data_IF_183241968396
#
_entry.id   IF_183241968396
#
_cell.length_a   1.000
_cell.length_b   1.000
_cell.length_c   1.000
_cell.angle_alpha   90.00
_cell.angle_beta   90.00
_cell.angle_gamma   90.00
#
_symmetry.space_group_name_H-M   'P 1'
#
loop_
_entity.id
_entity.type
_entity.pdbx_description
1 polymer ?
#
# COMPACT_ATOMS: atom_id res chain seq x y z
N UNK A 1 -39.97 41.76 -75.26
CA UNK A 1 -40.47 40.77 -74.83
C UNK A 1 -40.08 39.50 -75.13
N UNK A 2 -39.30 38.94 -74.30
CA UNK A 2 -38.71 37.39 -75.13
C UNK A 2 -39.97 36.69 -74.81
N UNK A 3 -39.77 35.54 -75.73
CA UNK A 3 -40.90 34.25 -76.07
C UNK A 3 -40.91 33.78 -74.74
N UNK A 4 -42.26 33.89 -73.62
CA UNK A 4 -42.97 32.82 -72.67
C UNK A 4 -42.41 31.18 -73.27
N UNK A 5 -41.48 30.69 -72.72
CA UNK A 5 -41.57 29.33 -73.20
C UNK A 5 -41.50 28.46 -71.82
N UNK A 6 -42.76 27.87 -71.59
CA UNK A 6 -43.38 26.88 -70.94
C UNK A 6 -42.12 25.90 -70.86
N UNK A 7 -41.66 25.77 -71.58
CA UNK A 7 -40.33 24.85 -71.95
C UNK A 7 -39.56 24.61 -70.91
N UNK A 8 -39.07 26.19 -71.19
CA UNK A 8 -37.59 26.85 -70.12
C UNK A 8 -38.21 26.94 -68.87
N UNK A 9 -39.18 27.19 -68.04
CA UNK A 9 -39.50 27.36 -67.38
C UNK A 9 -39.59 26.16 -66.58
N UNK A 10 -40.53 25.12 -66.76
CA UNK A 10 -40.30 23.35 -67.02
C UNK A 10 -38.79 23.30 -66.35
N UNK A 11 -37.97 23.70 -67.08
CA UNK A 11 -36.52 23.36 -66.98
C UNK A 11 -36.03 23.75 -65.76
N UNK A 12 -36.19 24.99 -65.72
CA UNK A 12 -35.99 25.56 -64.62
C UNK A 12 -36.33 25.43 -62.86
N UNK A 13 -37.72 24.99 -63.06
CA UNK A 13 -37.87 24.41 -62.28
C UNK A 13 -37.63 22.75 -61.62
N UNK A 14 -37.14 22.11 -63.17
CA UNK A 14 -36.44 20.90 -62.59
C UNK A 14 -35.63 20.82 -62.47
N UNK A 15 -34.73 22.05 -62.49
CA UNK A 15 -33.14 22.55 -62.08
C UNK A 15 -33.39 22.64 -60.12
N UNK A 16 -34.18 23.63 -60.22
CA UNK A 16 -33.93 23.62 -58.61
C UNK A 16 -34.74 22.64 -57.68
N UNK A 17 -35.96 21.85 -58.60
CA UNK A 17 -35.52 20.28 -57.73
C UNK A 17 -34.83 19.35 -57.57
N UNK A 18 -33.98 19.57 -58.95
CA UNK A 18 -33.07 18.54 -58.72
C UNK A 18 -31.70 19.16 -57.81
N UNK A 19 -31.56 20.62 -57.25
CA UNK A 19 -30.69 21.27 -56.74
C UNK A 19 -30.80 20.87 -55.30
N UNK A 20 -32.04 21.05 -55.06
CA UNK A 20 -32.53 20.62 -53.40
C UNK A 20 -32.91 19.11 -52.92
N UNK A 21 -32.77 18.09 -54.51
CA UNK A 21 -32.56 16.82 -53.66
C UNK A 21 -31.20 15.96 -54.04
N UNK A 22 -30.32 16.73 -54.66
CA UNK A 22 -28.79 16.88 -54.15
C UNK A 22 -28.17 17.54 -52.54
N UNK A 23 -28.97 18.43 -52.52
CA UNK A 23 -28.55 18.73 -51.14
C UNK A 23 -29.34 17.57 -50.04
N UNK A 24 -30.62 17.03 -49.81
CA UNK A 24 -31.22 16.64 -49.29
C UNK A 24 -30.62 15.39 -49.18
N UNK A 25 -29.83 14.54 -50.42
CA UNK A 25 -28.85 13.46 -50.31
C UNK A 25 -27.37 14.00 -49.58
N UNK A 26 -27.32 14.78 -49.54
CA UNK A 26 -26.17 15.44 -48.75
C UNK A 26 -25.77 15.16 -47.92
N UNK A 27 -27.16 16.59 -47.13
CA UNK A 27 -27.32 15.97 -45.75
C UNK A 27 -27.71 14.52 -45.06
N UNK A 28 -28.29 13.81 -45.70
CA UNK A 28 -28.76 12.41 -45.61
C UNK A 28 -27.11 11.61 -45.49
N UNK A 29 -26.45 11.60 -46.50
CA UNK A 29 -24.95 11.39 -46.64
C UNK A 29 -24.05 11.79 -45.28
N UNK A 30 -24.70 12.87 -45.10
CA UNK A 30 -23.44 14.07 -44.07
C UNK A 30 -24.06 12.72 -42.49
N UNK A 31 -25.29 12.96 -42.14
CA UNK A 31 -25.93 12.43 -41.14
C UNK A 31 -25.50 10.63 -41.18
N UNK A 32 -25.07 9.96 -42.01
CA UNK A 32 -24.73 8.72 -42.09
C UNK A 32 -23.70 8.75 -41.34
N UNK A 33 -23.06 9.40 -42.46
CA UNK A 33 -21.22 9.72 -41.66
C UNK A 33 -21.16 9.94 -40.45
N UNK A 34 -21.55 10.69 -40.02
CA UNK A 34 -21.33 11.36 -38.60
C UNK A 34 -21.81 10.45 -37.39
N UNK A 35 -23.07 9.59 -37.79
CA UNK A 35 -23.71 8.48 -36.90
C UNK A 35 -22.75 7.33 -36.91
N UNK A 36 -21.99 6.92 -38.01
CA UNK A 36 -21.10 5.96 -38.22
C UNK A 36 -20.00 6.32 -37.31
N UNK A 37 -19.24 7.43 -37.53
CA UNK A 37 -18.39 7.82 -36.85
C UNK A 37 -18.67 8.46 -35.37
N UNK A 38 -19.84 8.85 -34.23
CA UNK A 38 -20.16 8.89 -33.18
C UNK A 38 -20.37 7.45 -32.38
N UNK A 39 -21.06 6.73 -33.63
CA UNK A 39 -20.87 5.05 -33.29
C UNK A 39 -19.73 3.96 -33.03
N UNK A 40 -18.88 4.37 -33.67
CA UNK A 40 -17.11 3.36 -33.55
C UNK A 40 -16.61 4.33 -32.49
N UNK A 41 -16.82 5.21 -32.19
CA UNK A 41 -16.33 5.93 -31.08
C UNK A 41 -16.54 5.67 -29.65
N UNK A 42 -17.82 5.54 -30.01
CA UNK A 42 -18.89 5.60 -28.59
C UNK A 42 -18.23 3.90 -28.15
N UNK A 43 -18.56 3.24 -29.30
CA UNK A 43 -17.93 1.53 -29.14
C UNK A 43 -16.74 1.73 -28.82
N UNK A 44 -15.79 1.98 -29.17
CA UNK A 44 -14.06 2.35 -28.49
C UNK A 44 -13.72 2.85 -27.26
N UNK A 45 -14.42 3.61 -27.07
CA UNK A 45 -14.68 4.35 -25.72
C UNK A 45 -15.29 3.25 -24.49
N UNK A 46 -16.52 2.85 -24.55
CA UNK A 46 -16.88 1.85 -23.97
C UNK A 46 -15.71 0.75 -23.66
N UNK A 47 -15.69 0.08 -24.61
CA UNK A 47 -14.57 -0.99 -25.01
C UNK A 47 -13.28 -0.64 -24.37
N UNK A 48 -12.68 0.51 -24.25
CA UNK A 48 -11.44 1.26 -23.46
C UNK A 48 -12.17 0.81 -22.24
N UNK A 49 -13.29 2.01 -21.43
CA UNK A 49 -13.63 2.18 -20.24
C UNK A 49 -13.67 0.43 -19.74
N UNK A 50 -14.64 -0.50 -20.37
CA UNK A 50 -14.70 -1.82 -19.51
C UNK A 50 -13.61 -2.68 -19.50
N UNK A 51 -12.18 -2.76 -19.81
CA UNK A 51 -11.16 -2.97 -20.14
C UNK A 51 -10.31 -2.72 -19.08
N UNK A 52 -10.43 -0.90 -18.79
CA UNK A 52 -10.26 -0.49 -17.94
C UNK A 52 -10.38 -1.03 -15.99
N UNK A 53 -11.61 -0.80 -16.23
CA UNK A 53 -12.39 -1.28 -15.13
C UNK A 53 -12.13 -2.37 -14.76
N UNK A 54 -12.40 -3.31 -15.49
CA UNK A 54 -11.92 -4.51 -15.22
C UNK A 54 -10.22 -4.75 -14.62
N UNK A 55 -9.15 -4.14 -14.94
CA UNK A 55 -7.84 -3.78 -14.89
C UNK A 55 -8.35 -3.14 -13.06
N UNK A 56 -8.90 -2.33 -13.20
CA UNK A 56 -8.74 -1.67 -11.47
C UNK A 56 -9.42 -2.41 -10.64
N UNK A 57 -10.42 -3.29 -10.76
CA UNK A 57 -11.08 -4.73 -9.92
C UNK A 57 -10.17 -5.14 -9.80
N UNK A 58 -9.30 -5.61 -10.59
CA UNK A 58 -8.11 -6.53 -10.59
C UNK A 58 -6.88 -6.22 -9.15
N UNK A 59 -6.65 -5.12 -9.69
CA UNK A 59 -5.69 -4.21 -8.83
C UNK A 59 -6.25 -3.81 -7.33
N UNK A 60 -7.74 -3.21 -7.18
CA UNK A 60 -8.05 -2.78 -5.79
C UNK A 60 -8.56 -4.69 -5.40
N UNK A 61 -8.62 -5.65 -5.64
CA UNK A 61 -8.93 -7.17 -5.13
C UNK A 61 -7.45 -7.31 -4.88
N UNK A 62 -6.75 -7.06 -5.13
CA UNK A 62 -5.00 -7.28 -5.19
C UNK A 62 -4.77 -6.74 -3.86
N UNK A 63 -4.88 -5.34 -3.96
CA UNK A 63 -5.00 -4.24 -2.54
C UNK A 63 -5.55 -4.88 -1.55
N UNK A 64 -6.98 -4.82 -1.48
CA UNK A 64 -7.52 -5.43 -0.25
C UNK A 64 -7.00 -6.39 -0.10
N UNK A 65 -6.62 -7.97 -0.72
CA UNK A 65 -5.90 -9.13 -0.58
C UNK A 65 -4.73 -8.59 0.59
N UNK A 66 -3.88 -7.69 0.12
CA UNK A 66 -2.37 -7.65 0.52
C UNK A 66 -3.03 -7.01 1.99
N UNK A 67 -3.84 -5.86 2.34
CA UNK A 67 -4.19 -5.39 3.41
C UNK A 67 -4.99 -5.62 4.54
N UNK A 68 -5.38 -6.62 3.81
CA UNK A 68 -6.96 -7.74 4.38
C UNK A 68 -5.98 -8.64 5.24
N UNK A 69 -4.94 -9.21 4.91
CA UNK A 69 -4.02 -10.19 5.32
C UNK A 69 -3.43 -9.65 6.79
N UNK A 70 -3.07 -8.21 6.74
CA UNK A 70 -2.74 -6.97 7.68
C UNK A 70 -3.15 -6.44 8.69
N UNK A 71 -4.52 -6.38 8.56
CA UNK A 71 -5.60 -5.55 9.53
C UNK A 71 -6.49 -5.86 10.10
N UNK A 72 -6.61 -7.55 10.61
CA UNK A 72 -7.18 -8.46 11.46
C UNK A 72 -6.86 -7.21 13.02
N UNK A 73 -7.66 -6.89 13.22
CA UNK A 73 -7.50 -6.18 15.15
C UNK A 73 -6.18 -5.02 15.02
N UNK A 74 -5.99 -3.85 14.55
CA UNK A 74 -5.81 -3.12 16.39
C UNK A 74 -5.91 -1.72 14.94
N UNK A 75 -6.76 -0.65 16.02
CA UNK A 75 -6.70 0.74 15.98
C UNK A 75 -5.77 1.41 16.73
N UNK A 76 -4.41 1.27 16.46
CA UNK A 76 -3.51 2.05 16.88
C UNK A 76 -3.30 3.36 16.24
N UNK A 77 -3.05 4.47 16.42
CA UNK A 77 -2.64 5.57 16.07
C UNK A 77 -1.48 5.61 15.07
N UNK A 78 -1.73 6.97 14.45
CA UNK A 78 -1.17 7.53 13.18
C UNK A 78 0.61 7.34 12.92
N UNK A 79 0.92 6.19 13.02
CA UNK A 79 2.29 5.85 13.15
C UNK A 79 2.24 5.18 11.73
N UNK A 80 3.00 5.76 10.28
CA UNK A 80 2.88 5.26 9.25
C UNK A 80 4.02 4.03 9.90
N UNK A 81 4.32 3.18 8.39
CA UNK A 81 5.19 1.68 8.72
C UNK A 81 6.29 1.91 8.48
N UNK A 82 6.20 3.06 7.52
CA UNK A 82 7.96 3.57 7.71
C UNK A 82 8.30 4.22 9.04
N UNK A 83 7.53 4.59 10.09
CA UNK A 83 8.01 4.96 11.66
C UNK A 83 7.84 3.69 12.43
N UNK A 84 7.07 3.26 12.33
CA UNK A 84 7.16 1.83 12.86
C UNK A 84 8.35 0.99 12.56
N UNK A 85 8.93 1.08 11.23
CA UNK A 85 10.19 -0.07 10.96
C UNK A 85 11.29 0.97 11.39
N UNK A 86 11.32 2.08 11.33
CA UNK A 86 12.28 2.30 11.97
C UNK A 86 12.59 2.69 13.88
N UNK A 87 11.40 3.11 14.01
CA UNK A 87 11.02 2.93 15.47
C UNK A 87 11.72 1.40 16.58
N UNK A 88 11.14 0.18 15.91
CA UNK A 88 11.80 -0.92 15.72
C UNK A 88 12.98 -1.30 15.78
N UNK A 89 13.83 -0.97 14.47
CA UNK A 89 14.92 -1.12 14.24
C UNK A 89 15.77 -0.54 15.19
N UNK A 90 15.57 0.86 15.83
CA UNK A 90 16.07 1.45 17.01
C UNK A 90 15.87 0.36 18.10
N UNK A 91 15.00 0.42 18.45
CA UNK A 91 14.97 -0.72 19.72
C UNK A 91 15.76 -1.84 19.78
N UNK A 92 15.60 -2.69 18.54
CA UNK A 92 16.05 -3.96 18.36
C UNK A 92 17.77 -3.53 18.68
N UNK A 93 18.27 -2.54 18.11
CA UNK A 93 19.38 -2.54 18.31
C UNK A 93 20.10 -1.69 19.59
N UNK A 94 19.50 -1.32 20.34
CA UNK A 94 19.24 -0.89 21.59
C UNK A 94 19.49 -1.75 22.81
N UNK A 95 18.51 -3.20 22.37
CA UNK A 95 18.46 -4.55 23.16
C UNK A 95 19.60 -5.41 22.71
N UNK A 96 20.00 -5.40 21.32
CA UNK A 96 21.28 -6.27 20.82
C UNK A 96 22.37 -5.61 21.93
N UNK A 97 22.76 -4.09 22.19
CA UNK A 97 23.73 -3.86 22.19
C UNK A 97 23.41 -3.86 24.36
N UNK A 98 22.59 -3.78 24.73
CA UNK A 98 22.07 -4.78 26.30
C UNK A 98 22.49 -5.67 26.16
N UNK A 99 22.40 -6.77 25.51
CA UNK A 99 22.56 -8.20 25.54
C UNK A 99 24.18 -8.39 25.52
N UNK A 100 24.65 -7.59 24.42
CA UNK A 100 26.32 -7.71 24.55
C UNK A 100 26.94 -7.12 25.80
N UNK A 101 26.78 -6.46 26.50
CA UNK A 101 27.30 -5.56 27.90
C UNK A 101 26.58 -6.49 28.96
N UNK A 102 25.35 -7.16 28.79
CA UNK A 102 25.06 -8.31 30.00
C UNK A 102 26.18 -9.27 29.66
N UNK A 103 26.63 -9.84 28.59
CA UNK A 103 27.81 -10.73 28.24
C UNK A 103 29.04 -11.41 28.72
N UNK A 104 29.32 -9.34 28.45
CA UNK A 104 30.67 -8.79 28.98
C UNK A 104 30.63 -9.02 30.49
N UNK A 105 29.56 -8.57 31.17
CA UNK A 105 29.47 -8.59 32.19
C UNK A 105 29.77 -9.47 33.15
N UNK A 106 28.37 -10.63 32.56
CA UNK A 106 28.72 -12.51 32.70
C UNK A 106 29.99 -12.85 32.78
N UNK A 107 30.99 -12.39 31.84
CA UNK A 107 32.45 -12.89 31.64
C UNK A 107 33.22 -12.57 33.03
N UNK A 108 32.98 -11.00 33.11
CA UNK A 108 33.32 -10.17 34.41
C UNK A 108 33.31 -11.48 35.82
N UNK A 109 31.97 -11.46 35.66
CA UNK A 109 31.63 -12.00 36.58
C UNK A 109 32.16 -13.61 37.23
N UNK A 110 32.21 -14.59 35.58
CA UNK A 110 33.06 -15.52 36.00
C UNK A 110 34.31 -15.36 36.29
N UNK A 111 35.52 -14.15 35.88
CA UNK A 111 36.92 -14.39 36.65
C UNK A 111 36.38 -13.88 38.32
N UNK A 112 35.65 -13.06 38.51
CA UNK A 112 35.49 -13.01 39.92
C UNK A 112 35.09 -14.83 41.59
N UNK A 113 34.33 -15.33 39.74
CA UNK A 113 34.15 -16.55 40.99
C UNK A 113 35.02 -17.52 40.75
N UNK A 114 35.88 -17.65 39.78
CA UNK A 114 36.99 -18.14 39.77
C UNK A 114 38.61 -17.97 40.97
N UNK A 115 38.01 -16.44 41.17
CA UNK A 115 38.88 -15.93 42.26
C UNK A 115 38.59 -16.49 44.02
N UNK A 116 36.97 -16.53 44.04
CA UNK A 116 36.35 -16.78 45.08
C UNK A 116 36.90 -17.93 45.47
N UNK A 117 36.53 -19.24 44.37
CA UNK A 117 37.00 -20.69 44.20
C UNK A 117 38.70 -20.79 44.45
N UNK A 118 39.44 -19.95 44.18
CA UNK A 118 41.08 -20.14 44.41
C UNK A 118 41.02 -19.34 45.46
N UNK A 119 40.07 -18.65 46.57
CA UNK A 119 40.24 -18.37 48.29
C UNK A 119 39.51 -19.35 48.99
N UNK A 120 38.74 -20.13 48.79
CA UNK A 120 38.51 -21.32 49.32
C UNK A 120 38.80 -22.38 49.55
N UNK A 121 39.84 -22.81 48.12
CA UNK A 121 41.64 -23.40 48.49
C UNK A 121 42.17 -23.16 49.31
N UNK A 122 42.12 -21.74 49.39
CA UNK A 122 43.13 -21.14 50.58
C UNK A 122 42.67 -21.70 52.21
N UNK A 123 41.21 -21.39 52.39
CA UNK A 123 40.92 -21.32 53.02
C UNK A 123 40.74 -22.93 54.17
N UNK A 124 40.49 -23.82 53.14
CA UNK A 124 40.71 -25.51 53.33
C UNK A 124 42.06 -25.83 53.57
N UNK A 125 43.00 -25.10 53.08
CA UNK A 125 43.92 -25.27 53.19
C UNK A 125 45.01 -24.86 54.74
N UNK A 126 44.29 -23.65 55.20
CA UNK A 126 44.75 -22.96 56.22
C UNK A 126 44.16 -24.05 57.33
N UNK A 127 42.80 -24.34 57.37
CA UNK A 127 42.12 -24.92 58.25
C UNK A 127 42.49 -26.83 58.11
N UNK A 128 43.48 -26.85 57.29
CA UNK A 128 44.21 -28.15 57.37
C UNK A 128 45.60 -27.90 57.96
N UNK A 129 45.96 -26.87 58.56
CA UNK A 129 47.22 -26.25 58.81
C UNK A 129 46.45 -26.50 60.33
N UNK A 130 45.34 -25.69 60.43
CA UNK A 130 45.39 -25.33 62.40
C UNK A 130 44.95 -26.71 62.79
N UNK A 131 44.19 -27.87 61.77
CA UNK A 131 43.77 -29.03 62.46
C UNK A 131 45.43 -29.95 62.55
N UNK A 132 46.26 -29.62 62.16
CA UNK A 132 47.48 -30.42 62.75
C UNK A 132 48.42 -29.93 63.48
N UNK A 133 47.99 -28.26 63.99
CA UNK A 133 48.42 -27.32 65.15
C UNK A 133 47.82 -28.09 66.22
N UNK A 134 46.76 -28.32 66.14
CA UNK A 134 45.40 -28.48 67.27
C UNK A 134 45.83 -30.39 67.75
N UNK A 135 46.11 -30.92 66.52
CA UNK A 135 46.73 -32.38 66.78
C UNK A 135 48.48 -32.42 67.68
N UNK A 136 49.00 -31.63 67.53
CA UNK A 136 50.48 -31.76 67.81
C UNK A 136 50.41 -30.75 69.08
N UNK A 137 49.47 -30.28 69.41
CA UNK A 137 48.74 -29.06 70.57
C UNK A 137 48.53 -30.90 71.75
N UNK A 138 47.62 -31.04 71.36
CA UNK A 138 46.49 -32.12 72.02
C UNK A 138 47.95 -33.20 72.41
N UNK A 139 48.58 -33.41 71.62
CA UNK A 139 49.60 -34.09 71.83
C UNK A 139 50.84 -33.92 73.09
N UNK A 140 51.54 -32.47 73.20
CA UNK A 140 51.68 -31.69 73.44
C UNK A 140 51.44 -32.02 75.12
N UNK A 141 49.98 -31.37 75.27
CA UNK A 141 48.83 -31.83 76.74
C UNK A 141 48.95 -32.61 76.78
N UNK A 142 48.91 -33.71 76.34
CA UNK A 142 49.04 -34.87 76.67
C UNK A 142 50.29 -35.74 77.23
N UNK A 143 51.32 -35.50 77.02
CA UNK A 143 52.96 -35.54 77.48
C UNK A 143 52.83 -34.63 78.60
N UNK A 144 52.70 -33.27 78.87
CA UNK A 144 52.41 -32.21 80.18
C UNK A 144 52.11 -32.67 81.24
N UNK A 145 51.16 -33.49 80.79
CA UNK A 145 50.45 -34.26 81.93
C UNK A 145 50.89 -35.69 82.28
N UNK A 146 51.36 -36.03 81.26
CA UNK A 146 52.00 -37.79 82.26
C UNK A 146 53.31 -36.71 82.86
N UNK A 147 54.18 -35.65 82.63
CA UNK A 147 55.19 -35.13 83.51
C UNK A 147 54.66 -35.15 84.44
N UNK A 148 53.42 -33.85 84.52
CA UNK A 148 53.24 -33.68 86.04
C UNK A 148 52.42 -34.49 86.45
N UNK A 149 52.09 -35.86 86.27
CA UNK A 149 51.94 -36.99 87.09
C UNK A 149 52.94 -37.53 87.52
N UNK A 150 54.33 -37.69 86.94
CA UNK A 150 55.11 -37.92 87.18
C UNK A 150 56.12 -37.62 88.43
N UNK A 151 56.43 -36.22 88.43
CA UNK A 151 56.44 -35.46 89.45
C UNK A 151 56.67 -35.43 91.28
N UNK A 152 55.17 -35.76 91.32
CA UNK A 152 54.50 -35.68 92.73
C UNK A 152 54.45 -34.57 93.64
N UNK A 153 53.54 -34.50 94.34
CA UNK A 153 53.09 -33.35 95.00
C UNK A 153 53.60 -31.49 94.77
N UNK A 154 53.97 -31.64 94.11
CA UNK A 154 54.49 -29.87 93.42
C UNK A 154 53.72 -29.68 92.05
N UNK A 155 52.98 -30.97 91.52
CA UNK A 155 52.44 -30.54 89.94
C UNK A 155 51.59 -30.13 89.68
N UNK A 156 50.35 -29.54 91.01
CA UNK A 156 49.24 -29.98 91.04
C UNK A 156 48.58 -28.86 89.84
N UNK A 157 48.84 -27.38 89.89
CA UNK A 157 49.06 -26.38 88.82
C UNK A 157 49.61 -26.66 87.80
N UNK A 158 50.56 -27.32 87.31
CA UNK A 158 50.48 -27.50 85.93
C UNK A 158 50.11 -28.44 85.53
N UNK A 159 49.08 -29.58 86.01
CA UNK A 159 48.53 -30.73 85.45
C UNK A 159 47.17 -29.87 85.33
N UNK A 160 46.73 -28.85 85.69
CA UNK A 160 45.19 -28.35 85.04
C UNK A 160 45.95 -27.91 84.27
N UNK A 161 46.89 -26.85 83.93
CA UNK A 161 46.86 -26.20 82.95
C UNK A 161 47.23 -27.40 81.71
N UNK A 162 48.51 -28.29 81.46
CA UNK A 162 47.74 -29.49 80.70
C UNK A 162 46.56 -29.98 79.63
N UNK A 163 45.64 -30.28 81.34
CA UNK A 163 44.39 -30.54 80.83
C UNK A 163 43.48 -29.98 80.21
N UNK A 164 43.60 -28.25 80.03
CA UNK A 164 43.46 -26.87 79.55
C UNK A 164 43.67 -27.12 78.22
N UNK A 165 45.16 -26.72 78.24
CA UNK A 165 45.72 -27.37 76.71
C UNK A 165 45.14 -28.37 76.20
N UNK A 166 44.92 -29.27 76.60
CA UNK A 166 44.77 -30.08 75.63
C UNK A 166 42.64 -30.23 75.25
N UNK A 167 42.53 -29.47 76.24
CA UNK A 167 40.84 -28.52 76.33
C UNK A 167 40.39 -28.07 75.05
N UNK A 168 41.79 -26.73 74.74
CA UNK A 168 41.69 -25.97 73.90
C UNK A 168 42.07 -26.33 72.30
N UNK A 169 43.16 -27.45 72.45
CA UNK A 169 43.24 -28.34 71.02
C UNK A 169 42.22 -29.16 70.45
N UNK A 170 41.17 -29.60 71.34
CA UNK A 170 39.81 -30.43 70.71
C UNK A 170 38.90 -29.08 70.32
N UNK A 171 38.82 -28.05 71.04
CA UNK A 171 37.81 -27.17 70.73
C UNK A 171 38.60 -26.26 69.15
N UNK A 172 39.23 -26.58 68.85
CA UNK A 172 40.39 -25.40 68.31
C UNK A 172 39.71 -26.49 66.52
N UNK A 173 39.97 -28.15 67.00
CA UNK A 173 39.50 -29.14 66.41
C UNK A 173 38.27 -29.34 65.75
N UNK A 174 37.12 -28.74 66.79
CA UNK A 174 35.94 -29.02 66.34
C UNK A 174 35.18 -27.39 65.90
N UNK A 175 35.71 -26.22 66.10
CA UNK A 175 35.81 -25.39 65.69
C UNK A 175 36.56 -25.46 64.00
N UNK A 176 37.11 -25.76 64.13
CA UNK A 176 37.72 -25.98 62.38
C UNK A 176 37.28 -26.79 61.61
N UNK A 177 36.13 -27.82 62.01
CA UNK A 177 35.69 -28.40 61.60
C UNK A 177 34.11 -27.83 61.12
N UNK A 178 33.58 -27.00 62.05
CA UNK A 178 32.48 -26.22 61.51
C UNK A 178 33.18 -25.10 60.43
N UNK A 179 33.97 -24.82 60.43
CA UNK A 179 34.31 -23.57 59.57
C UNK A 179 34.31 -24.84 57.85
N UNK A 180 35.39 -25.82 58.10
CA UNK A 180 35.38 -26.65 56.59
C UNK A 180 33.82 -27.11 56.19
N UNK A 181 33.05 -27.15 57.06
CA UNK A 181 31.60 -27.56 56.83
C UNK A 181 31.00 -26.49 55.91
N UNK A 182 31.41 -24.88 56.32
CA UNK A 182 30.79 -23.88 55.76
C UNK A 182 31.70 -23.73 54.42
N UNK A 183 32.96 -24.02 54.42
CA UNK A 183 33.58 -23.42 53.20
C UNK A 183 32.70 -24.52 52.24
N UNK A 184 32.83 -25.80 52.64
CA UNK A 184 32.14 -26.63 51.49
C UNK A 184 31.00 -26.40 51.20
N UNK A 185 29.84 -25.85 51.92
CA UNK A 185 28.44 -25.68 51.55
C UNK A 185 29.00 -24.37 50.89
N UNK A 186 29.65 -23.61 50.86
CA UNK A 186 29.87 -21.89 50.09
C UNK A 186 30.45 -22.64 49.08
N UNK A 187 31.89 -23.59 48.56
CA UNK A 187 31.98 -24.25 47.14
C UNK A 187 30.95 -24.27 46.37
N UNK A 188 29.91 -25.36 47.15
CA UNK A 188 28.68 -25.35 45.98
C UNK A 188 27.94 -24.39 45.94
N UNK A 189 28.01 -23.09 46.42
CA UNK A 189 27.02 -21.96 46.05
C UNK A 189 27.64 -21.38 45.03
N UNK A 190 28.95 -21.42 45.19
CA UNK A 190 30.42 -20.78 44.40
C UNK A 190 29.85 -21.66 42.71
N UNK A 191 30.15 -22.94 42.48
CA UNK A 191 29.61 -23.67 41.13
C UNK A 191 28.10 -23.99 41.18
N UNK A 192 27.57 -23.60 41.91
CA UNK A 192 25.61 -23.15 41.10
C UNK A 192 25.84 -21.75 40.63
N UNK A 193 26.81 -20.64 40.93
CA UNK A 193 26.88 -18.99 40.47
C UNK A 193 27.53 -19.99 39.10
N UNK A 194 27.99 -19.95 38.93
CA UNK A 194 29.48 -20.59 37.95
C UNK A 194 28.71 -20.89 36.68
N UNK A 195 27.69 -22.02 36.80
CA UNK A 195 26.56 -22.77 36.05
C UNK A 195 25.32 -21.78 35.60
N UNK A 196 25.11 -20.64 36.49
CA UNK A 196 23.85 -19.91 35.83
C UNK A 196 24.60 -18.51 35.18
N UNK A 197 25.86 -18.50 35.85
CA UNK A 197 26.63 -17.30 34.71
C UNK A 197 26.58 -18.03 33.28
N UNK A 198 27.13 -19.37 33.44
CA UNK A 198 27.48 -19.40 32.12
C UNK A 198 26.62 -19.63 31.16
N UNK A 199 25.10 -20.03 31.54
CA UNK A 199 23.99 -20.40 30.76
C UNK A 199 24.09 -18.99 30.36
N UNK A 200 23.72 -17.94 31.42
CA UNK A 200 23.13 -15.97 30.96
C UNK A 200 24.09 -15.60 29.81
N UNK A 201 25.51 -16.44 30.01
CA UNK A 201 26.72 -15.58 28.51
C UNK A 201 26.23 -16.49 27.32
N UNK A 202 26.05 -17.66 27.23
CA UNK A 202 25.84 -18.07 26.15
C UNK A 202 24.36 -18.33 25.37
N UNK A 203 23.28 -18.63 26.06
CA UNK A 203 21.88 -19.16 25.50
C UNK A 203 21.24 -17.14 25.46
N UNK A 204 21.49 -16.26 25.72
CA UNK A 204 20.46 -15.06 25.92
C UNK A 204 21.32 -14.61 24.32
N UNK A 205 22.68 -14.68 24.02
CA UNK A 205 23.18 -14.03 23.11
C UNK A 205 22.38 -14.23 21.35
N UNK A 206 22.68 -15.81 21.52
CA UNK A 206 22.26 -16.83 20.37
C UNK A 206 21.27 -16.63 20.04
N UNK A 207 20.13 -16.90 21.11
CA UNK A 207 18.41 -16.43 21.06
C UNK A 207 18.23 -14.94 20.56
N UNK A 208 18.82 -14.11 21.39
CA UNK A 208 18.72 -12.54 20.92
C UNK A 208 18.90 -11.73 19.70
N UNK A 209 20.25 -12.89 18.73
CA UNK A 209 20.72 -12.26 17.61
C UNK A 209 19.40 -13.40 16.71
N UNK A 210 19.48 -14.46 16.89
CA UNK A 210 18.48 -14.96 15.97
C UNK A 210 16.96 -14.27 16.36
N UNK A 211 16.69 -13.63 17.22
CA UNK A 211 15.19 -12.99 17.09
C UNK A 211 15.27 -11.68 16.28
N UNK A 212 16.85 -11.03 16.41
CA UNK A 212 17.13 -9.84 15.59
C UNK A 212 16.72 -10.08 14.42
N UNK A 213 17.37 -11.09 13.56
CA UNK A 213 17.30 -11.70 12.03
C UNK A 213 16.25 -11.43 11.96
N UNK A 214 15.36 -12.38 12.31
CA UNK A 214 13.76 -13.00 12.24
C UNK A 214 13.18 -11.15 12.28
N UNK A 215 13.27 -10.50 12.87
CA UNK A 215 12.39 -9.08 12.42
C UNK A 215 13.39 -8.59 11.82
N UNK A 216 14.72 -8.21 11.65
CA UNK A 216 14.92 -7.69 10.32
C UNK A 216 14.47 -7.87 8.76
N UNK A 217 14.44 -9.36 8.79
CA UNK A 217 13.70 -10.31 7.89
C UNK A 217 11.79 -9.74 7.65
N UNK A 218 11.65 -9.72 8.59
CA UNK A 218 10.12 -9.63 8.77
C UNK A 218 10.19 -8.06 8.39
N UNK A 219 10.69 -7.14 8.59
CA UNK A 219 10.35 -5.68 8.40
C UNK A 219 11.13 -5.45 6.65
N UNK A 220 11.79 -6.34 6.21
CA UNK A 220 12.38 -5.61 5.21
C UNK A 220 11.04 -6.44 4.35
N UNK A 221 10.10 -7.93 4.38
CA UNK A 221 8.95 -8.25 3.69
C UNK A 221 8.05 -6.97 3.91
N UNK A 222 7.55 -6.29 5.17
CA UNK A 222 6.63 -5.00 5.64
C UNK A 222 7.25 -3.93 4.12
N UNK A 223 8.35 -3.67 4.24
CA UNK A 223 8.84 -2.47 3.58
C UNK A 223 8.49 -2.84 1.73
N UNK A 224 8.76 -4.07 1.61
CA UNK A 224 8.59 -4.22 0.30
C UNK A 224 6.75 -3.81 -0.14
N UNK A 225 6.34 -4.82 0.77
CA UNK A 225 5.09 -4.95 0.64
C UNK A 225 4.33 -3.54 0.79
N UNK A 226 5.14 -2.23 1.42
CA UNK A 226 4.67 -1.13 1.35
C UNK A 226 4.59 -0.06 0.12
N UNK A 227 5.84 -0.67 -0.25
CA UNK A 227 6.56 -0.38 -1.80
C UNK A 227 5.70 -0.87 -2.83
N UNK A 228 4.93 -1.85 -2.59
CA UNK A 228 3.92 -2.90 -4.00
C UNK A 228 2.85 -2.38 -3.70
N UNK A 229 2.22 -2.15 -2.51
CA UNK A 229 0.97 -1.38 -1.93
C UNK A 229 0.95 -0.03 -2.87
N UNK A 230 1.64 1.35 -2.36
CA UNK A 230 2.28 2.55 -3.14
C UNK A 230 2.16 2.51 -4.67
N UNK A 231 2.68 1.38 -5.09
CA UNK A 231 2.84 1.41 -6.60
C UNK A 231 1.66 1.40 -6.96
N UNK A 232 0.28 -0.07 -6.40
CA UNK A 232 -0.64 -0.56 -6.60
C UNK A 232 -1.99 1.05 -6.90
N UNK A 233 -1.39 1.43 -5.80
CA UNK A 233 -2.50 2.90 -5.45
C UNK A 233 -1.63 3.64 -6.70
N UNK A 234 -0.74 3.29 -7.36
CA UNK A 234 -0.48 4.93 -8.56
C UNK A 234 -1.06 4.42 -9.59
N UNK A 235 -0.66 3.22 -9.82
CA UNK A 235 -1.62 2.84 -11.18
C UNK A 235 -3.27 2.59 -11.12
N UNK A 236 -4.29 2.31 -9.86
CA UNK A 236 -5.22 2.89 -9.56
C UNK A 236 -5.18 4.15 -9.78
N UNK A 237 -4.89 5.21 -9.30
CA UNK A 237 -5.01 6.78 -9.99
C UNK A 237 -4.62 6.85 -11.59
N UNK A 238 -3.98 6.37 -11.86
CA UNK A 238 -3.21 6.71 -13.57
C UNK A 238 -4.97 5.80 -14.43
N UNK A 239 -5.14 4.66 -14.06
CA UNK A 239 -6.34 4.20 -14.65
C UNK A 239 -7.42 4.83 -14.32
N UNK A 240 -7.82 5.30 -13.26
CA UNK A 240 -8.91 6.54 -12.86
C UNK A 240 -8.95 8.18 -13.84
N UNK A 241 -7.86 8.29 -14.02
CA UNK A 241 -7.47 9.33 -15.43
C UNK A 241 -7.56 8.90 -16.49
N UNK A 242 -7.38 7.35 -17.65
CA UNK A 242 -7.54 7.00 -18.22
C UNK A 242 -9.08 6.86 -19.23
N UNK A 243 -9.69 6.74 -17.26
CA UNK A 243 -11.17 6.21 -17.35
C UNK A 243 -11.86 7.18 -17.36
N UNK A 244 -11.17 8.28 -17.16
CA UNK A 244 -12.27 9.85 -17.22
C UNK A 244 -12.13 10.31 -18.76
N UNK A 245 -11.06 10.58 -18.86
CA UNK A 245 -10.30 10.60 -20.60
C UNK A 245 -11.77 9.78 -21.40
N UNK A 246 -11.43 8.46 -21.50
CA UNK A 246 -12.78 8.04 -21.97
C UNK A 246 -14.28 8.12 -21.90
N UNK A 247 -14.61 8.53 -20.57
CA UNK A 247 -16.02 9.28 -20.93
C UNK A 247 -16.30 10.53 -21.00
N UNK A 248 -14.70 10.97 -20.96
CA UNK A 248 -14.70 12.64 -21.97
C UNK A 248 -14.84 12.32 -23.46
N UNK A 249 -14.77 11.33 -23.57
CA UNK A 249 -14.43 11.07 -25.59
C UNK A 249 -16.24 10.34 -25.76
N UNK A 250 -16.66 9.55 -25.02
CA UNK A 250 -18.05 9.35 -24.79
C UNK A 250 -18.69 10.29 -24.85
N UNK A 251 -18.65 11.36 -24.29
CA UNK A 251 -19.52 12.21 -24.18
C UNK A 251 -19.63 13.21 -25.08
N UNK A 252 -18.55 13.50 -25.66
CA UNK A 252 -18.05 14.69 -26.85
C UNK A 252 -18.82 13.66 -28.29
N UNK A 253 -18.77 12.16 -28.22
CA UNK A 253 -19.54 11.59 -29.43
C UNK A 253 -20.59 11.70 -29.05
N UNK A 254 -21.44 11.68 -28.03
CA UNK A 254 -22.70 11.63 -28.03
C UNK A 254 -23.74 13.23 -28.49
N UNK A 255 -22.57 14.27 -28.57
CA UNK A 255 -22.76 15.38 -29.12
C UNK A 255 -23.05 15.52 -30.67
N UNK A 256 -23.50 13.91 -31.54
CA UNK A 256 -23.64 14.11 -33.02
C UNK A 256 -25.05 14.38 -32.76
N UNK A 257 -26.01 13.29 -31.46
CA UNK A 257 -27.22 13.39 -31.61
C UNK A 257 -28.38 14.90 -32.01
N UNK A 258 -27.50 15.78 -31.18
CA UNK A 258 -28.25 17.50 -31.59
C UNK A 258 -27.82 17.73 -33.05
N UNK A 259 -26.59 17.64 -33.65
CA UNK A 259 -26.10 17.93 -35.18
C UNK A 259 -27.01 16.72 -35.57
N UNK A 260 -27.21 15.42 -35.55
CA UNK A 260 -28.03 14.70 -36.37
C UNK A 260 -29.86 15.49 -36.83
N UNK A 261 -30.02 15.57 -35.36
CA UNK A 261 -31.47 16.24 -34.99
C UNK A 261 -31.33 17.48 -36.03
N UNK A 262 -30.79 18.52 -35.81
CA UNK A 262 -31.12 20.01 -36.84
C UNK A 262 -30.21 19.43 -38.54
N UNK A 263 -30.00 18.74 -38.87
CA UNK A 263 -29.79 18.37 -40.33
C UNK A 263 -31.26 17.76 -40.65
N UNK A 264 -31.94 16.74 -39.76
CA UNK A 264 -32.73 16.42 -40.16
C UNK A 264 -34.04 17.06 -40.03
N UNK A 265 -34.21 18.17 -39.34
CA UNK A 265 -34.86 19.30 -39.08
C UNK A 265 -34.87 20.08 -40.25
N UNK A 266 -32.99 20.25 -40.95
CA UNK A 266 -33.56 20.99 -42.25
C UNK A 266 -33.69 19.91 -43.29
N UNK A 267 -33.76 19.04 -43.52
CA UNK A 267 -34.34 17.70 -44.14
C UNK A 267 -35.87 18.19 -44.87
N UNK A 268 -36.51 18.24 -43.39
CA UNK A 268 -37.69 18.20 -43.53
C UNK A 268 -38.41 19.56 -43.55
N UNK A 269 -37.45 20.74 -43.43
CA UNK A 269 -37.53 22.00 -43.90
C UNK A 269 -37.69 22.25 -45.56
N UNK A 270 -36.56 21.67 -45.91
CA UNK A 270 -36.39 21.59 -47.72
C UNK A 270 -37.61 20.45 -48.20
N UNK A 271 -37.70 19.23 -47.83
CA UNK A 271 -39.02 18.09 -48.04
C UNK A 271 -40.33 19.30 -48.27
N UNK A 272 -40.44 19.72 -46.94
CA UNK A 272 -41.80 20.26 -47.22
C UNK A 272 -41.74 21.75 -48.12
N UNK A 273 -41.18 22.41 -48.36
CA UNK A 273 -40.77 23.29 -49.84
C UNK A 273 -41.15 22.70 -50.75
N UNK A 274 -40.34 21.12 -51.02
CA UNK A 274 -40.30 20.67 -52.16
C UNK A 274 -41.69 19.94 -52.36
N UNK A 275 -42.54 19.91 -51.51
CA UNK A 275 -43.70 19.42 -51.28
C UNK A 275 -44.76 20.45 -52.35
N UNK A 276 -44.75 21.65 -51.56
CA UNK A 276 -45.35 22.95 -52.06
C UNK A 276 -45.03 23.16 -53.61
N UNK A 277 -44.24 22.32 -54.52
CA UNK A 277 -44.37 22.74 -55.70
C UNK A 277 -45.25 21.83 -56.38
N UNK A 278 -45.97 20.91 -55.70
CA UNK A 278 -47.29 20.45 -56.09
C UNK A 278 -48.21 21.30 -56.44
N UNK A 279 -48.62 21.76 -55.56
CA UNK A 279 -49.72 23.32 -55.46
C UNK A 279 -49.42 24.14 -56.58
N UNK A 280 -48.06 23.97 -57.09
CA UNK A 280 -48.04 25.34 -58.16
C UNK A 280 -48.22 24.40 -59.50
N UNK A 281 -47.92 23.12 -59.38
CA UNK A 281 -48.34 21.94 -60.53
C UNK A 281 -49.58 21.60 -60.64
N UNK A 282 -50.67 22.05 -59.80
CA UNK A 282 -51.93 21.25 -59.45
C UNK A 282 -53.17 22.20 -60.19
N UNK A 283 -52.94 23.55 -59.94
CA UNK A 283 -53.37 24.33 -60.46
C UNK A 283 -53.47 25.09 -61.83
N UNK A 284 -52.40 24.60 -62.48
CA UNK A 284 -52.06 24.18 -63.81
C UNK A 284 -52.61 23.34 -64.48
N UNK A 285 -53.54 22.62 -64.28
CA UNK A 285 -54.60 21.68 -64.70
C UNK A 285 -55.89 21.77 -64.70
N UNK A 286 -56.39 22.39 -63.78
CA UNK A 286 -58.01 22.69 -63.41
C UNK A 286 -58.07 24.41 -64.29
N UNK A 287 -57.78 24.31 -65.72
CA UNK A 287 -58.08 25.20 -66.81
C UNK A 287 -59.63 25.87 -66.33
N UNK A 288 -59.82 26.72 -66.31
CA UNK A 288 -61.52 26.98 -66.84
C UNK A 288 -60.69 28.02 -68.31
N UNK A 289 -61.21 27.55 -69.43
CA UNK A 289 -60.72 27.67 -70.64
C UNK A 289 -61.05 29.98 -70.77
N UNK A 290 -61.65 30.18 -70.17
CA UNK A 290 -62.20 31.55 -69.79
C UNK A 290 -60.76 32.76 -69.58
N UNK A 291 -59.59 32.24 -69.00
CA UNK A 291 -58.63 33.07 -68.89
C UNK A 291 -57.45 33.32 -70.07
N UNK A 292 -56.91 34.31 -70.60
CA UNK A 292 -56.09 34.45 -71.81
C UNK A 292 -54.71 33.80 -71.33
N UNK A 293 -54.34 33.20 -72.58
CA UNK A 293 -53.13 31.35 -72.17
C UNK A 293 -52.08 32.88 -71.69
N UNK A 294 -51.55 34.16 -71.73
CA UNK A 294 -50.80 34.80 -71.27
C UNK A 294 -50.59 35.05 -70.00
N UNK A 295 -51.91 35.53 -69.18
CA UNK A 295 -52.18 35.88 -67.75
C UNK A 295 -51.68 34.42 -67.15
N UNK A 296 -52.17 33.51 -67.57
CA UNK A 296 -51.91 32.43 -67.34
C UNK A 296 -50.49 31.48 -66.90
N UNK A 297 -49.82 32.25 -68.02
CA UNK A 297 -47.95 32.26 -67.66
C UNK A 297 -47.71 33.14 -66.43
N UNK A 298 -48.51 34.23 -66.84
CA UNK A 298 -47.39 35.10 -65.90
C UNK A 298 -47.70 35.00 -64.24
N UNK A 299 -49.27 34.41 -64.25
CA UNK A 299 -49.62 34.06 -62.72
C UNK A 299 -48.48 32.70 -62.34
N UNK A 300 -48.41 31.82 -62.93
CA UNK A 300 -47.22 30.38 -62.68
C UNK A 300 -46.47 31.06 -62.85
N UNK A 301 -45.44 31.92 -63.49
CA UNK A 301 -44.38 32.64 -63.14
C UNK A 301 -44.19 33.55 -61.85
N UNK A 302 -45.22 33.82 -61.54
CA UNK A 302 -44.98 34.39 -59.79
C UNK A 302 -44.87 33.60 -58.55
N UNK A 303 -45.85 32.49 -59.36
CA UNK A 303 -45.86 31.64 -58.26
C UNK A 303 -44.45 30.64 -57.79
N UNK A 304 -44.22 30.33 -58.97
CA UNK A 304 -42.76 29.91 -59.17
C UNK A 304 -41.59 30.63 -58.88
N UNK A 305 -41.82 32.14 -59.06
CA UNK A 305 -40.99 33.07 -58.09
C UNK A 305 -40.83 33.42 -56.48
N UNK A 306 -42.21 32.84 -55.94
CA UNK A 306 -42.78 33.17 -54.82
C UNK A 306 -42.31 32.28 -54.13
N UNK A 307 -42.19 30.79 -54.80
CA UNK A 307 -41.74 29.34 -54.16
C UNK A 307 -40.31 29.37 -54.42
N UNK A 308 -39.30 30.21 -55.30
CA UNK A 308 -38.16 30.11 -55.44
C UNK A 308 -37.28 31.20 -54.08
N UNK A 309 -38.21 31.89 -54.07
CA UNK A 309 -37.71 32.93 -52.69
C UNK A 309 -38.11 32.06 -51.18
N UNK A 310 -39.28 31.16 -51.31
CA UNK A 310 -39.93 30.79 -49.93
C UNK A 310 -38.60 29.34 -49.87
N UNK A 311 -38.17 29.11 -50.88
CA UNK A 311 -37.41 27.39 -50.95
C UNK A 311 -35.45 28.65 -50.12
N UNK A 312 -34.91 29.45 -50.74
CA UNK A 312 -33.83 29.98 -50.70
C UNK A 312 -34.22 30.69 -49.37
N UNK A 313 -35.06 30.85 -48.32
CA UNK A 313 -35.40 31.19 -46.75
C UNK A 313 -35.24 29.53 -46.07
N UNK A 314 -35.41 29.03 -46.90
CA UNK A 314 -35.60 27.42 -46.23
C UNK A 314 -33.89 26.96 -46.32
N UNK A 315 -32.86 27.68 -47.09
CA UNK A 315 -31.37 27.22 -47.16
C UNK A 315 -30.25 27.52 -46.06
N UNK A 316 -31.09 28.01 -45.10
CA UNK A 316 -30.03 28.22 -44.07
C UNK A 316 -28.98 27.50 -44.01
N UNK A 317 -27.58 27.28 -43.84
CA UNK A 317 -26.27 26.57 -43.84
C UNK A 317 -26.55 26.18 -42.18
N UNK A 318 -26.55 24.88 -42.04
CA UNK A 318 -26.28 24.82 -40.50
C UNK A 318 -24.65 24.66 -40.67
N UNK A 319 -24.42 25.12 -39.43
CA UNK A 319 -23.12 25.41 -39.11
C UNK A 319 -22.38 24.09 -39.22
N UNK A 320 -20.82 25.16 -40.25
CA UNK A 320 -20.10 23.62 -40.67
C UNK A 320 -19.45 23.86 -39.28
N UNK A 321 -19.14 22.99 -38.56
CA UNK A 321 -18.02 22.11 -37.75
C UNK A 321 -18.35 20.89 -38.19
N UNK A 322 -17.03 20.86 -39.45
CA UNK A 322 -16.07 19.53 -39.91
C UNK A 322 -15.66 18.72 -38.84
N UNK A 323 -15.02 19.01 -37.52
CA UNK A 323 -14.63 18.43 -36.78
C UNK A 323 -15.33 18.79 -35.38
N UNK A 324 -15.77 17.34 -34.28
CA UNK A 324 -15.82 17.43 -33.15
C UNK A 324 -15.00 18.00 -32.28
N UNK A 325 -13.50 18.28 -32.69
CA UNK A 325 -12.52 18.36 -32.33
C UNK A 325 -11.97 20.22 -31.54
N UNK A 326 -13.12 20.66 -32.24
CA UNK A 326 -12.62 22.26 -32.16
C UNK A 326 -13.33 22.83 -31.14
N UNK A 327 -13.92 21.60 -29.94
CA UNK A 327 -14.89 22.05 -28.48
C UNK A 327 -13.97 22.31 -27.29
N UNK A 328 -12.92 23.24 -27.49
CA UNK A 328 -12.19 23.71 -25.97
C UNK A 328 -13.23 23.78 -24.95
N UNK A 329 -13.67 22.65 -24.18
CA UNK A 329 -14.19 22.75 -22.92
C UNK A 329 -13.34 22.49 -21.53
N UNK A 330 -12.94 23.62 -20.99
CA UNK A 330 -12.72 23.79 -19.89
C UNK A 330 -13.56 23.10 -18.72
N UNK A 331 -13.51 21.90 -18.46
CA UNK A 331 -13.97 20.89 -17.77
C UNK A 331 -13.05 21.07 -16.13
N UNK A 332 -13.79 21.64 -15.06
CA UNK A 332 -12.90 22.24 -14.45
C UNK A 332 -12.73 21.16 -13.54
#
# INVERSE_FOLDING_TARGET
MEKLDPVKLSQEIRAELRRELASIRADGMQIRSMVQDAVSKLSESFGTLRDLTAAQNELVSGLVSSLGKQSSKEKRGNITIGEFVTATDAILQAFVEHIVAVSQQSMAMMYRIDDVSAEMLQVEESLGKINAIADLTKVLGLNARIVAAREGQASGAFSVVAAEVRRLAIASREVSGLISDVVVETSNHVDTAKEVVKEMASKDMSFSMESKNKVDAMMAQISENDRLTAKMLQQVVQITGEIHNSIGMAVLSLQFEDMVTQLTQGMEKKIAAMEKWDSVFDMEFQFNESIPRRERVLHTQQRVQEQKQFMQSTSHRPVQQANMDEGDIELF
#
